data_IF_383447986598
#
_entry.id   IF_383447986598
#
_cell.length_a   1.000
_cell.length_b   1.000
_cell.length_c   1.000
_cell.angle_alpha   90.00
_cell.angle_beta   90.00
_cell.angle_gamma   90.00
#
_symmetry.space_group_name_H-M   'P 1'
#
loop_
_entity.id
_entity.type
_entity.pdbx_description
1 polymer ?
#
# COMPACT_ATOMS: atom_id res chain seq x y z
N UNK A 1 3.03 -3.64 -33.59
CA UNK A 1 2.98 -4.35 -33.52
C UNK A 1 3.99 -4.98 -32.20
N UNK A 2 3.06 -4.65 -31.45
CA UNK A 2 3.71 -4.74 -30.03
C UNK A 2 2.32 -6.22 -29.21
N UNK A 3 2.61 -7.55 -30.05
CA UNK A 3 2.10 -8.45 -29.49
C UNK A 3 2.97 -9.09 -27.94
N UNK A 4 2.68 -8.00 -27.02
CA UNK A 4 3.38 -8.17 -25.54
C UNK A 4 1.82 -9.40 -25.49
N UNK A 5 3.01 -10.75 -25.64
CA UNK A 5 2.15 -11.88 -25.30
C UNK A 5 2.20 -11.81 -23.85
N UNK A 6 0.93 -12.50 -23.63
CA UNK A 6 -0.09 -12.61 -22.67
C UNK A 6 0.97 -13.57 -21.68
N UNK A 7 1.99 -13.52 -21.01
CA UNK A 7 3.30 -13.86 -20.25
C UNK A 7 2.73 -15.20 -19.39
N UNK A 8 1.27 -15.46 -19.02
CA UNK A 8 0.64 -16.32 -18.67
C UNK A 8 -0.15 -17.47 -19.36
N UNK A 9 0.78 -18.71 -19.46
CA UNK A 9 -0.46 -19.68 -20.28
C UNK A 9 -0.86 -20.06 -19.40
N UNK A 10 -1.83 -19.81 -18.85
CA UNK A 10 -3.00 -20.32 -17.43
C UNK A 10 -3.31 -21.90 -17.62
N UNK A 11 -3.97 -21.79 -18.90
CA UNK A 11 -4.27 -23.00 -19.52
C UNK A 11 -3.07 -24.41 -19.60
N UNK A 12 -1.79 -23.74 -19.39
CA UNK A 12 -0.61 -24.83 -19.95
C UNK A 12 -0.37 -24.75 -18.49
N UNK A 13 -0.46 -23.96 -18.10
CA UNK A 13 0.61 -24.07 -16.12
C UNK A 13 -0.48 -25.13 -15.49
N UNK A 14 -2.35 -24.84 -15.26
CA UNK A 14 -3.23 -25.23 -14.63
C UNK A 14 -3.00 -26.77 -14.09
N UNK A 15 -2.42 -27.54 -15.09
CA UNK A 15 -2.15 -29.13 -14.61
C UNK A 15 -1.16 -29.25 -13.88
N UNK A 16 -0.18 -28.79 -13.93
CA UNK A 16 0.91 -28.79 -12.96
C UNK A 16 0.99 -28.39 -11.69
N UNK A 17 0.18 -26.80 -11.54
CA UNK A 17 -0.41 -26.99 -10.81
C UNK A 17 -1.38 -27.58 -9.48
N UNK A 18 -1.98 -28.35 -10.54
CA UNK A 18 -2.84 -29.62 -9.81
C UNK A 18 -2.09 -30.70 -9.35
N UNK A 19 -0.79 -30.83 -9.64
CA UNK A 19 0.37 -32.12 -9.28
C UNK A 19 0.33 -31.78 -7.72
N UNK A 20 0.30 -33.17 -6.91
CA UNK A 20 0.56 -33.20 -5.73
C UNK A 20 2.17 -32.73 -5.05
N UNK A 21 2.08 -31.90 -4.46
CA UNK A 21 3.59 -31.28 -4.23
C UNK A 21 4.02 -32.23 -3.04
N UNK A 22 3.35 -32.78 -2.77
CA UNK A 22 3.72 -33.65 -1.46
C UNK A 22 4.08 -33.00 0.05
N UNK A 23 5.25 -32.86 0.46
CA UNK A 23 5.50 -32.27 2.03
C UNK A 23 6.31 -31.00 2.07
N UNK A 24 6.53 -30.78 0.84
CA UNK A 24 7.83 -29.25 0.66
C UNK A 24 6.89 -28.45 0.60
N UNK A 25 7.49 -26.87 0.68
CA UNK A 25 6.73 -26.21 0.45
C UNK A 25 7.15 -25.21 -0.28
N UNK A 26 6.46 -24.36 -0.92
CA UNK A 26 7.39 -23.04 -1.82
C UNK A 26 7.25 -21.40 -0.60
N UNK A 27 8.10 -21.29 -0.79
CA UNK A 27 8.02 -20.02 0.35
C UNK A 27 8.62 -18.73 -0.55
N UNK A 28 7.79 -18.19 -0.90
CA UNK A 28 8.24 -16.35 -1.74
C UNK A 28 8.86 -15.83 -0.97
N UNK A 29 10.14 -15.44 -0.78
CA UNK A 29 10.31 -14.03 -0.49
C UNK A 29 10.38 -12.85 -0.76
N UNK A 30 9.62 -11.39 -0.22
CA UNK A 30 9.43 -10.95 -0.97
C UNK A 30 9.46 -9.38 -0.24
N UNK A 31 10.42 -8.16 -0.91
CA UNK A 31 11.19 -7.64 -0.40
C UNK A 31 11.00 -5.98 -1.03
N UNK A 32 11.37 -5.10 -0.54
CA UNK A 32 10.79 -3.41 -1.31
C UNK A 32 12.57 -3.38 -1.70
N UNK A 33 12.65 -2.66 -2.92
CA UNK A 33 14.24 -2.20 -3.61
C UNK A 33 14.26 -0.61 -3.11
N UNK A 34 15.38 -0.13 -3.33
CA UNK A 34 15.88 1.14 -3.14
C UNK A 34 14.90 2.16 -4.19
N UNK A 35 13.97 1.57 -4.95
CA UNK A 35 12.74 3.17 -5.50
C UNK A 35 11.88 2.63 -5.25
N UNK A 36 11.64 1.89 -4.20
CA UNK A 36 10.27 1.77 -4.16
C UNK A 36 9.53 0.49 -4.49
N UNK A 37 10.05 -0.29 -5.59
CA UNK A 37 9.78 -1.52 -6.36
C UNK A 37 9.44 -2.52 -5.19
N UNK A 38 8.73 -3.38 -5.61
CA UNK A 38 8.83 -5.01 -5.18
C UNK A 38 9.33 -6.00 -5.74
N UNK A 39 10.03 -6.39 -5.08
CA UNK A 39 11.16 -7.79 -5.61
C UNK A 39 10.71 -8.92 -4.82
N UNK A 40 10.78 -10.05 -5.37
CA UNK A 40 10.53 -11.47 -5.11
C UNK A 40 11.14 -12.82 -5.51
N UNK A 41 11.46 -13.45 -4.80
CA UNK A 41 12.02 -14.88 -5.33
C UNK A 41 11.94 -16.16 -4.42
N UNK A 42 11.53 -17.21 -4.88
CA UNK A 42 11.02 -18.39 -4.35
C UNK A 42 12.12 -19.34 -3.71
N UNK A 43 12.28 -19.45 -1.61
CA UNK A 43 13.25 -21.00 -1.38
C UNK A 43 12.22 -22.21 -1.56
N UNK A 44 12.59 -23.52 -1.40
CA UNK A 44 11.98 -24.61 -1.10
C UNK A 44 12.53 -25.35 0.47
N UNK A 45 11.17 -25.17 1.15
CA UNK A 45 11.37 -25.35 2.29
C UNK A 45 10.69 -27.03 2.52
N UNK A 46 11.40 -27.91 3.36
CA UNK A 46 11.53 -29.15 3.88
C UNK A 46 9.87 -29.48 4.42
N UNK A 47 9.16 -28.60 4.84
CA UNK A 47 8.03 -28.38 5.60
C UNK A 47 7.62 -27.39 5.77
N UNK A 48 6.12 -27.27 5.71
CA UNK A 48 5.45 -25.89 6.31
C UNK A 48 6.00 -25.52 7.50
N UNK A 49 6.33 -23.74 8.06
CA UNK A 49 6.88 -23.25 8.78
C UNK A 49 5.65 -23.10 9.94
N UNK A 50 5.89 -22.99 11.01
CA UNK A 50 4.41 -22.57 12.22
C UNK A 50 4.96 -21.46 12.15
N UNK A 51 5.97 -20.45 12.40
CA UNK A 51 6.25 -18.82 12.66
C UNK A 51 7.05 -18.35 11.70
N UNK A 52 7.41 -17.04 11.67
CA UNK A 52 8.53 -16.33 11.26
C UNK A 52 9.61 -16.70 12.10
N UNK A 53 10.02 -17.24 12.65
CA UNK A 53 11.53 -17.93 13.64
C UNK A 53 11.85 -18.79 13.11
N UNK A 54 10.74 -19.87 11.85
CA UNK A 54 10.96 -21.26 11.69
C UNK A 54 11.72 -21.47 9.71
N UNK A 55 11.53 -19.47 9.63
CA UNK A 55 11.74 -19.47 8.57
C UNK A 55 13.81 -18.60 8.01
N UNK A 56 14.34 -19.39 7.13
CA UNK A 56 15.43 -18.98 7.15
C UNK A 56 16.02 -17.35 6.20
N UNK A 57 16.99 -17.07 7.27
CA UNK A 57 17.77 -15.94 6.58
C UNK A 57 18.28 -16.35 5.12
N UNK A 58 17.87 -14.80 4.04
CA UNK A 58 18.20 -15.64 2.71
C UNK A 58 18.93 -13.97 2.41
N UNK A 59 19.58 -14.08 1.01
CA UNK A 59 20.60 -12.82 0.72
C UNK A 59 19.84 -13.03 -1.26
N UNK A 60 20.40 -11.76 -1.40
CA UNK A 60 20.65 -11.43 -2.65
C UNK A 60 21.58 -10.33 -3.25
N UNK A 61 21.67 -10.41 -4.92
CA UNK A 61 22.57 -9.49 -5.11
C UNK A 61 21.96 -8.39 -5.48
N UNK A 62 22.31 -7.16 -4.01
CA UNK A 62 21.33 -5.46 -3.92
C UNK A 62 22.24 -4.35 -5.30
N UNK A 63 23.52 -4.89 -5.94
CA UNK A 63 24.13 -4.27 -7.01
C UNK A 63 22.45 -4.41 -8.03
N UNK A 64 21.98 -5.31 -8.29
CA UNK A 64 20.77 -5.21 -9.35
C UNK A 64 19.52 -5.06 -8.86
N UNK A 65 19.44 -4.21 -7.69
CA UNK A 65 18.26 -3.56 -6.92
C UNK A 65 18.42 -1.80 -6.42
N UNK A 66 20.00 -1.54 -6.90
CA UNK A 66 20.52 -0.11 -6.64
C UNK A 66 20.69 0.10 -4.78
N UNK A 67 20.71 -1.52 -4.08
CA UNK A 67 20.76 -1.46 -2.62
C UNK A 67 22.30 -1.61 -1.77
N UNK A 68 22.97 -1.91 -2.92
CA UNK A 68 24.69 -2.44 -2.97
C UNK A 68 25.37 -2.14 -4.31
N UNK A 69 26.40 -1.55 -3.84
CA UNK A 69 27.44 -1.08 -4.61
C UNK A 69 28.04 -2.92 -5.43
N UNK A 70 28.53 -2.73 -6.24
CA UNK A 70 29.07 -4.36 -7.41
C UNK A 70 30.25 -5.12 -6.41
N UNK A 71 31.12 -4.44 -5.94
CA UNK A 71 32.16 -5.06 -5.14
C UNK A 71 31.77 -5.50 -3.56
N UNK A 72 30.65 -5.63 -2.77
CA UNK A 72 30.28 -5.68 -1.96
C UNK A 72 28.79 -5.46 -1.78
N UNK A 73 27.97 -6.29 -2.71
CA UNK A 73 26.62 -6.44 -3.26
C UNK A 73 25.32 -7.15 -2.49
N UNK A 74 25.97 -8.02 -1.20
CA UNK A 74 25.21 -8.66 -0.96
C UNK A 74 24.52 -8.33 -0.02
N UNK A 75 22.70 -8.24 0.03
CA UNK A 75 22.31 -7.61 1.13
C UNK A 75 21.43 -8.74 1.65
N UNK A 76 21.06 -8.65 2.93
CA UNK A 76 20.14 -9.86 3.87
C UNK A 76 18.94 -9.39 3.61
N UNK A 77 17.72 -11.14 3.50
CA UNK A 77 16.64 -10.86 3.97
C UNK A 77 16.33 -11.45 4.88
N UNK A 78 15.77 -10.93 6.07
CA UNK A 78 14.88 -10.89 7.17
C UNK A 78 13.61 -11.41 7.31
N UNK A 79 13.20 -12.59 7.36
CA UNK A 79 11.42 -12.46 7.27
C UNK A 79 10.84 -11.97 8.65
N UNK A 80 9.69 -11.44 8.21
CA UNK A 80 8.87 -10.42 9.16
C UNK A 80 7.65 -10.71 9.22
N UNK A 81 6.78 -11.38 8.30
CA UNK A 81 5.34 -11.86 8.16
C UNK A 81 5.34 -12.90 7.21
N UNK A 82 4.53 -14.00 7.08
CA UNK A 82 4.08 -14.97 6.81
C UNK A 82 2.65 -14.75 6.31
N UNK A 83 2.24 -14.84 4.86
CA UNK A 83 0.92 -15.27 4.43
C UNK A 83 0.39 -16.01 3.66
N UNK A 84 -0.42 -16.54 3.14
CA UNK A 84 -0.75 -17.60 2.72
C UNK A 84 -0.51 -17.08 0.82
N UNK A 85 0.11 -17.95 0.06
CA UNK A 85 0.27 -17.79 -1.41
C UNK A 85 -1.14 -18.12 -2.27
N UNK A 86 -1.78 -16.69 -2.53
CA UNK A 86 -3.17 -17.16 -3.44
C UNK A 86 -3.06 -17.66 -4.91
N UNK A 87 -1.55 -17.57 -5.56
CA UNK A 87 -1.01 -18.23 -6.79
C UNK A 87 -0.82 -19.96 -6.63
N UNK A 88 -0.11 -20.13 -5.64
CA UNK A 88 0.22 -21.86 -5.81
C UNK A 88 -0.95 -22.91 -4.92
N UNK A 89 -1.33 -21.54 -3.85
CA UNK A 89 -2.60 -22.45 -2.84
C UNK A 89 -1.81 -23.85 -2.25
N UNK A 90 -2.46 -24.24 -1.64
CA UNK A 90 -2.17 -25.30 -0.61
C UNK A 90 -1.07 -24.93 0.98
N UNK A 91 -0.36 -25.42 1.34
CA UNK A 91 0.92 -25.40 2.00
C UNK A 91 1.98 -23.93 1.93
N UNK A 92 1.82 -23.69 0.52
CA UNK A 92 2.82 -22.74 0.01
C UNK A 92 2.37 -20.90 1.03
N UNK A 93 3.80 -19.82 0.90
CA UNK A 93 3.44 -19.10 1.52
C UNK A 93 4.17 -18.15 0.89
N UNK A 94 3.65 -16.65 1.18
CA UNK A 94 4.48 -15.23 1.00
C UNK A 94 4.93 -15.10 2.45
N UNK A 95 6.51 -14.57 1.86
CA UNK A 95 7.30 -13.99 3.27
C UNK A 95 7.97 -12.60 2.79
N UNK A 96 7.48 -11.78 3.88
CA UNK A 96 7.60 -10.52 3.46
C UNK A 96 8.79 -10.64 4.80
N UNK A 97 9.94 -9.91 3.80
CA UNK A 97 11.31 -9.40 4.41
C UNK A 97 11.67 -8.41 4.27
N UNK A 98 12.02 -7.85 5.41
CA UNK A 98 12.98 -6.63 5.76
C UNK A 98 14.46 -6.83 5.15
N UNK A 99 15.76 -5.67 4.53
CA UNK A 99 16.44 -5.76 4.03
C UNK A 99 17.58 -5.25 5.03
N UNK A 100 19.06 -5.67 4.99
CA UNK A 100 20.09 -5.52 6.04
C UNK A 100 21.02 -5.40 5.37
N UNK A 101 21.97 -4.98 5.02
CA UNK A 101 23.41 -4.74 5.04
C UNK A 101 24.62 -5.62 5.53
N UNK A 102 25.29 -6.15 5.00
CA UNK A 102 26.17 -6.83 5.09
C UNK A 102 26.79 -6.80 6.78
N UNK A 103 27.00 -5.80 7.25
CA UNK A 103 27.49 -5.57 8.38
C UNK A 103 26.74 -5.37 9.42
N UNK A 104 24.79 -6.29 9.14
CA UNK A 104 23.93 -6.15 9.93
C UNK A 104 23.40 -5.18 10.29
N UNK A 105 23.73 -3.91 9.70
CA UNK A 105 22.50 -2.55 9.74
C UNK A 105 21.31 -2.83 9.11
N UNK A 106 20.23 -2.12 9.47
CA UNK A 106 18.98 -2.16 8.61
C UNK A 106 19.66 -1.02 7.36
N UNK A 107 19.32 -1.70 5.88
CA UNK A 107 19.42 -1.19 4.06
C UNK A 107 18.85 0.14 4.40
N UNK A 108 19.10 1.27 3.42
CA UNK A 108 18.98 2.27 3.31
C UNK A 108 17.61 2.75 3.23
N UNK A 109 16.89 2.03 2.20
CA UNK A 109 16.28 1.37 1.90
C UNK A 109 14.78 0.75 2.94
N UNK A 110 15.14 0.41 4.02
CA UNK A 110 14.48 -0.04 5.33
C UNK A 110 14.06 0.73 6.05
N UNK A 111 12.85 1.40 5.78
CA UNK A 111 12.13 2.33 6.60
C UNK A 111 11.37 1.26 7.71
N UNK A 112 11.13 0.25 7.56
CA UNK A 112 10.27 -0.83 8.21
C UNK A 112 11.28 -0.60 9.82
N UNK A 113 12.14 -0.87 9.79
CA UNK A 113 13.21 -0.58 11.05
C UNK A 113 13.27 0.06 12.02
N UNK A 114 12.65 1.46 11.60
CA UNK A 114 12.36 2.51 12.06
C UNK A 114 10.94 2.29 12.47
N UNK A 115 10.25 2.26 11.37
CA UNK A 115 8.96 2.29 11.82
C UNK A 115 8.60 1.50 13.26
N UNK A 116 9.00 -0.22 13.05
CA UNK A 116 9.19 -0.71 14.02
C UNK A 116 9.17 -0.53 15.53
N UNK A 117 10.71 0.45 15.73
CA UNK A 117 10.81 1.19 17.26
C UNK A 117 9.85 2.26 17.37
N UNK A 118 9.35 3.11 16.67
CA UNK A 118 8.60 3.52 16.75
C UNK A 118 7.66 3.39 17.22
N UNK A 119 6.58 2.70 16.73
CA UNK A 119 5.81 1.28 17.02
C UNK A 119 5.57 0.82 18.28
N UNK A 120 6.73 0.33 18.63
CA UNK A 120 6.95 -0.65 20.00
C UNK A 120 6.97 0.65 21.24
N UNK A 121 7.72 1.67 20.85
CA UNK A 121 7.67 2.85 21.93
C UNK A 121 6.22 3.28 22.36
N UNK A 122 5.52 2.92 21.22
CA UNK A 122 4.42 3.68 21.24
C UNK A 122 3.29 2.95 21.56
N UNK A 123 3.76 1.55 21.94
CA UNK A 123 2.71 0.17 21.91
C UNK A 123 1.36 0.64 22.88
N UNK A 124 1.82 1.68 24.16
CA UNK A 124 0.39 1.61 24.72
C UNK A 124 -0.61 2.16 24.87
N UNK A 125 -0.32 3.49 23.33
CA UNK A 125 -1.00 3.95 23.11
C UNK A 125 -2.12 2.93 22.03
N UNK A 126 -1.76 2.01 21.58
CA UNK A 126 -2.66 1.08 20.83
C UNK A 126 -2.63 1.88 19.21
N UNK A 127 -1.90 2.40 18.78
CA UNK A 127 -2.13 3.10 17.58
C UNK A 127 -2.54 1.76 16.23
N UNK A 128 -3.67 2.99 15.57
CA UNK A 128 -4.58 1.61 14.54
C UNK A 128 -4.45 2.89 13.39
N UNK A 129 -4.24 1.83 12.32
CA UNK A 129 -4.55 2.52 10.90
C UNK A 129 -5.30 1.64 10.07
N UNK A 130 -5.71 2.99 9.12
CA UNK A 130 -6.55 2.33 7.85
C UNK A 130 -6.11 2.80 6.48
N UNK A 131 -5.98 2.04 5.76
CA UNK A 131 -5.08 3.31 4.46
C UNK A 131 -5.49 2.72 3.48
N UNK A 132 -6.21 4.01 2.55
CA UNK A 132 -7.23 4.05 1.18
C UNK A 132 -5.68 3.83 0.29
N UNK A 133 -5.46 2.75 -0.27
CA UNK A 133 -4.65 2.83 -1.71
C UNK A 133 -5.60 2.73 -3.00
N UNK A 134 -5.30 4.16 -3.32
CA UNK A 134 -6.01 4.56 -5.02
C UNK A 134 -4.91 4.16 -5.82
N UNK A 135 -4.82 3.69 -7.17
CA UNK A 135 -4.25 3.44 -8.01
C UNK A 135 -4.83 3.39 -9.81
N UNK A 136 -4.08 3.91 -10.94
CA UNK A 136 -4.44 3.83 -12.31
C UNK A 136 -4.21 2.66 -12.44
N UNK A 137 -5.62 1.84 -13.90
CA UNK A 137 -4.56 0.95 -14.57
C UNK A 137 -4.20 0.77 -15.67
N UNK A 138 -2.99 1.24 -16.13
CA UNK A 138 -2.33 1.04 -17.61
C UNK A 138 -2.45 -0.19 -18.33
N UNK A 139 -2.36 -0.14 -19.39
CA UNK A 139 -2.13 -1.39 -20.30
C UNK A 139 -0.83 -1.95 -21.12
N UNK A 140 -0.32 -2.60 -21.51
CA UNK A 140 1.17 -2.89 -22.34
C UNK A 140 1.81 -2.41 -22.80
N UNK A 141 0.89 -1.53 -23.21
CA UNK A 141 1.40 -0.06 -24.03
C UNK A 141 1.55 0.93 -23.68
N UNK A 142 1.80 1.17 -22.25
CA UNK A 142 1.82 2.55 -21.53
C UNK A 142 0.45 3.70 -21.41
N UNK A 143 -0.80 2.94 -22.22
CA UNK A 143 -1.78 3.52 -22.24
C UNK A 143 -2.85 3.26 -21.34
N UNK A 144 -3.46 4.31 -20.49
CA UNK A 144 -4.75 3.91 -19.83
C UNK A 144 -5.90 3.40 -20.21
N UNK A 145 -5.66 1.99 -19.29
CA UNK A 145 -6.45 0.84 -19.39
C UNK A 145 -8.20 1.37 -19.99
N UNK A 146 -8.27 0.44 -21.08
CA UNK A 146 -10.07 0.57 -21.58
C UNK A 146 -10.41 1.83 -21.96
N UNK A 147 -9.39 3.27 -22.30
CA UNK A 147 -9.88 3.97 -22.68
C UNK A 147 -9.51 4.51 -24.09
N UNK A 148 -10.28 5.13 -25.03
CA UNK A 148 -10.36 4.76 -26.24
C UNK A 148 -8.70 5.19 -26.72
N UNK A 149 -8.26 4.59 -27.48
CA UNK A 149 -6.62 4.57 -28.35
C UNK A 149 -6.55 5.71 -29.10
N UNK A 150 -5.79 6.47 -28.31
CA UNK A 150 -5.25 8.24 -29.00
C UNK A 150 -6.43 9.26 -28.62
N UNK A 151 -7.49 8.86 -27.51
CA UNK A 151 -8.38 9.57 -26.77
C UNK A 151 -8.58 9.49 -25.40
N UNK A 152 -10.00 10.20 -25.14
CA UNK A 152 -10.52 10.15 -24.29
C UNK A 152 -11.42 9.89 -23.87
N UNK A 153 -11.71 9.09 -22.79
CA UNK A 153 -13.39 8.79 -22.53
C UNK A 153 -13.94 10.03 -22.06
N UNK A 154 -15.43 9.75 -21.83
CA UNK A 154 -16.19 11.42 -20.87
C UNK A 154 -15.62 11.68 -20.31
N UNK A 155 -16.28 13.07 -19.86
CA UNK A 155 -15.54 13.77 -18.42
C UNK A 155 -15.80 12.77 -17.10
N UNK A 156 -15.20 13.12 -16.07
CA UNK A 156 -15.35 12.20 -14.42
C UNK A 156 -17.08 12.51 -14.23
N UNK A 157 -17.52 11.74 -13.74
CA UNK A 157 -18.74 11.59 -12.58
C UNK A 157 -19.63 10.43 -12.67
N UNK A 158 -19.83 9.74 -14.04
CA UNK A 158 -20.07 8.92 -13.86
C UNK A 158 -20.18 7.67 -13.56
N UNK A 159 -17.91 7.58 -12.96
CA UNK A 159 -17.22 6.54 -13.32
C UNK A 159 -17.31 5.95 -11.30
N UNK A 160 -17.66 7.03 -10.57
CA UNK A 160 -16.90 6.93 -9.01
C UNK A 160 -18.13 5.89 -8.66
N UNK A 161 -18.04 4.66 -7.90
CA UNK A 161 -18.99 3.75 -7.92
C UNK A 161 -19.88 3.25 -8.88
N UNK A 162 -19.67 3.40 -9.88
CA UNK A 162 -20.07 2.80 -11.17
C UNK A 162 -20.68 1.65 -11.43
N UNK A 163 -21.66 1.25 -11.98
CA UNK A 163 -22.05 -0.14 -12.61
C UNK A 163 -22.69 0.14 -13.98
N UNK A 164 -21.88 -1.02 -14.68
CA UNK A 164 -22.43 -1.45 -16.68
C UNK A 164 -21.25 -0.59 -17.04
N UNK A 165 -21.23 -1.46 -18.00
CA UNK A 165 -20.02 -1.15 -19.52
C UNK A 165 -19.89 -0.05 -19.71
N UNK A 166 -18.45 0.17 -19.98
CA UNK A 166 -18.67 2.26 -20.13
C UNK A 166 -18.45 2.53 -19.07
N UNK A 167 -18.53 2.47 -17.34
CA UNK A 167 -18.32 3.11 -16.13
C UNK A 167 -17.24 2.23 -15.57
N UNK A 168 -16.87 1.44 -15.74
CA UNK A 168 -15.87 0.72 -14.99
C UNK A 168 -15.16 -0.19 -16.55
N UNK A 169 -13.90 -0.30 -15.91
CA UNK A 169 -13.06 -0.89 -16.40
C UNK A 169 -12.24 -2.07 -15.76
N UNK A 170 -12.02 -3.60 -16.04
CA UNK A 170 -10.99 -4.60 -15.24
C UNK A 170 -11.50 -4.89 -14.11
N UNK A 171 -13.31 -5.12 -13.77
CA UNK A 171 -13.34 -5.06 -12.24
C UNK A 171 -13.41 -6.55 -11.94
N UNK A 172 -12.78 -7.43 -12.99
CA UNK A 172 -12.26 -8.83 -12.74
C UNK A 172 -11.33 -9.10 -11.86
N UNK A 173 -10.44 -8.05 -12.42
CA UNK A 173 -8.75 -8.02 -11.88
C UNK A 173 -8.71 -7.64 -10.53
N UNK A 174 -9.91 -6.54 -9.94
CA UNK A 174 -9.95 -5.94 -8.59
C UNK A 174 -10.60 -7.20 -8.17
N UNK A 175 -11.88 -7.81 -8.47
CA UNK A 175 -12.25 -8.77 -7.72
C UNK A 175 -11.46 -9.87 -7.54
N UNK A 176 -10.43 -10.18 -8.36
CA UNK A 176 -9.29 -11.27 -8.28
C UNK A 176 -8.44 -10.62 -7.11
N UNK A 177 -7.50 -9.61 -7.43
CA UNK A 177 -7.10 -9.24 -6.05
C UNK A 177 -7.91 -8.91 -4.21
N UNK A 178 -8.91 -8.72 -4.69
CA UNK A 178 -9.69 -8.80 -3.21
C UNK A 178 -9.99 -10.14 -2.87
N UNK A 179 -10.11 -11.23 -3.75
CA UNK A 179 -10.15 -12.51 -3.11
C UNK A 179 -8.94 -13.13 -2.97
N UNK A 180 -7.72 -12.68 -3.36
CA UNK A 180 -6.27 -12.82 -3.10
C UNK A 180 -5.83 -12.81 -1.69
N UNK A 181 -6.13 -11.17 -1.23
CA UNK A 181 -6.35 -10.47 -0.28
C UNK A 181 -6.59 -11.38 0.84
N UNK A 182 -8.07 -11.59 1.01
CA UNK A 182 -8.90 -12.26 1.94
C UNK A 182 -8.03 -13.64 1.61
N UNK A 183 -7.97 -14.40 0.92
CA UNK A 183 -7.28 -16.03 1.22
C UNK A 183 -6.07 -15.61 1.93
N UNK A 184 -5.00 -15.07 1.59
CA UNK A 184 -3.61 -14.22 2.00
C UNK A 184 -3.78 -14.19 3.57
N UNK A 185 -4.77 -13.67 3.97
CA UNK A 185 -4.92 -13.03 5.29
C UNK A 185 -4.51 -11.36 5.42
N UNK A 186 -4.58 -10.96 4.39
CA UNK A 186 -4.89 -9.59 4.40
C UNK A 186 -5.74 -8.62 4.96
N UNK A 187 -5.65 -8.04 5.72
CA UNK A 187 -6.99 -7.01 6.07
C UNK A 187 -7.26 -6.27 5.57
N UNK A 188 -7.87 -6.89 4.71
CA UNK A 188 -8.05 -5.66 3.27
C UNK A 188 -9.75 -5.52 3.51
N UNK A 189 -10.32 -4.17 3.85
CA UNK A 189 -11.73 -3.52 4.28
C UNK A 189 -12.46 -3.81 3.12
N UNK A 190 -12.19 -3.06 1.96
CA UNK A 190 -13.37 -3.18 1.11
C UNK A 190 -12.46 -2.79 -0.65
N UNK A 191 -13.40 -2.33 -1.37
CA UNK A 191 -12.55 -1.45 -2.40
C UNK A 191 -13.80 -0.72 -2.98
N UNK A 192 -13.45 0.24 -4.08
CA UNK A 192 -14.52 0.91 -4.67
C UNK A 192 -13.87 1.12 -6.07
N UNK A 193 -14.64 1.51 -6.88
CA UNK A 193 -13.84 2.09 -8.30
C UNK A 193 -14.24 3.77 -8.13
N UNK A 194 -12.85 4.42 -8.77
CA UNK A 194 -12.45 5.74 -8.12
C UNK A 194 -13.34 6.80 -9.48
N UNK A 195 -12.92 8.10 -9.22
CA UNK A 195 -13.36 9.13 -9.87
C UNK A 195 -13.34 9.29 -11.32
N UNK A 196 -11.45 8.71 -11.42
CA UNK A 196 -11.65 8.37 -13.02
C UNK A 196 -11.30 7.14 -13.61
N UNK A 197 -11.82 6.93 -14.57
CA UNK A 197 -11.85 5.69 -15.35
C UNK A 197 -10.96 4.80 -15.30
N UNK A 198 -11.13 4.28 -14.63
CA UNK A 198 -9.95 2.87 -14.79
C UNK A 198 -9.09 3.17 -13.52
N UNK A 199 -9.46 4.11 -12.66
CA UNK A 199 -8.53 3.89 -11.30
C UNK A 199 -9.47 3.59 -10.76
N UNK A 200 -8.86 2.79 -9.48
CA UNK A 200 -9.56 2.18 -8.21
C UNK A 200 -8.70 2.29 -7.16
N UNK A 201 -9.81 1.86 -6.00
CA UNK A 201 -9.00 1.92 -4.62
C UNK A 201 -9.33 0.38 -3.72
N UNK A 202 -8.38 0.35 -3.00
CA UNK A 202 -8.61 -0.92 -1.98
C UNK A 202 -8.42 -0.53 -0.53
N UNK A 203 -8.86 -0.88 0.34
CA UNK A 203 -8.93 -0.03 2.16
C UNK A 203 -7.98 -1.60 2.65
N UNK A 204 -7.43 -1.32 3.37
CA UNK A 204 -6.51 -2.39 4.08
C UNK A 204 -6.43 -1.62 5.38
N UNK A 205 -7.22 -2.32 6.72
CA UNK A 205 -7.49 -1.85 7.98
C UNK A 205 -8.66 -2.22 8.61
N UNK A 206 -8.61 -2.21 9.82
CA UNK A 206 -7.99 -1.49 10.67
C UNK A 206 -6.69 -2.85 11.21
N UNK A 207 -5.29 -1.68 11.16
CA UNK A 207 -3.84 -2.85 11.52
C UNK A 207 -3.29 -2.13 12.80
N UNK A 208 -3.24 -2.81 13.61
CA UNK A 208 -2.05 -2.70 14.63
C UNK A 208 -0.99 -1.86 14.68
N UNK A 209 -0.09 -0.93 14.55
CA UNK A 209 1.47 -0.53 14.46
C UNK A 209 2.25 -0.91 13.07
N UNK A 210 3.07 -1.73 13.13
CA UNK A 210 4.31 -2.45 12.41
C UNK A 210 3.01 -3.02 11.19
N UNK A 211 1.96 -3.65 11.89
CA UNK A 211 1.33 -4.85 10.81
C UNK A 211 0.72 -3.63 9.55
N UNK A 212 0.03 -2.06 9.66
CA UNK A 212 -0.33 -1.88 9.15
C UNK A 212 0.17 -1.70 7.32
N UNK A 213 1.80 -1.79 7.67
CA UNK A 213 3.03 -1.49 6.49
C UNK A 213 3.12 -3.22 5.95
N UNK A 214 3.17 -4.12 6.24
CA UNK A 214 3.38 -4.60 6.27
C UNK A 214 2.22 -5.79 5.81
N UNK A 215 0.71 -5.29 5.86
CA UNK A 215 -0.27 -5.53 5.16
C UNK A 215 -0.42 -4.72 4.00
N UNK A 216 -0.19 -3.58 4.16
CA UNK A 216 -0.10 -2.70 2.40
C UNK A 216 1.15 -3.13 1.49
N UNK A 217 2.07 -3.22 1.75
CA UNK A 217 2.98 -4.09 0.80
C UNK A 217 2.53 -5.18 0.22
N UNK A 218 2.55 -6.22 1.38
CA UNK A 218 1.97 -7.55 1.02
C UNK A 218 0.47 -6.99 -0.21
N UNK A 219 -0.34 -6.03 0.05
CA UNK A 219 -1.42 -6.19 -0.54
C UNK A 219 -0.96 -5.14 -2.03
N UNK A 220 -0.14 -4.93 -2.44
CA UNK A 220 0.31 -4.04 -3.43
C UNK A 220 1.19 -5.52 -4.30
N UNK A 221 2.49 -5.95 -3.37
CA UNK A 221 2.67 -7.17 -4.23
C UNK A 221 1.06 -8.07 -4.76
N UNK A 222 0.29 -8.66 -4.56
CA UNK A 222 -0.49 -9.19 -5.15
C UNK A 222 -1.43 -8.42 -5.79
N UNK A 223 -1.73 -6.96 -6.10
CA UNK A 223 -1.87 -6.36 -7.01
C UNK A 223 -1.14 -6.43 -8.54
N UNK A 224 0.30 -6.47 -8.32
CA UNK A 224 1.44 -5.81 -9.53
C UNK A 224 0.92 -7.62 -9.71
N UNK A 225 1.12 -8.46 -8.88
CA UNK A 225 1.37 -10.13 -9.06
C UNK A 225 0.37 -10.55 -10.22
N UNK A 226 -1.02 -9.99 -10.08
CA UNK A 226 -2.06 -10.55 -10.83
C UNK A 226 -2.17 -9.85 -11.85
N UNK A 227 -1.98 -8.34 -11.56
CA UNK A 227 -1.73 -7.40 -12.98
C UNK A 227 -0.69 -8.01 -14.16
N UNK A 228 0.03 -8.98 -13.74
CA UNK A 228 0.98 -9.88 -14.61
C UNK A 228 -0.01 -10.78 -15.16
N UNK A 229 -0.89 -11.20 -14.89
CA UNK A 229 -1.64 -12.49 -15.30
C UNK A 229 -3.32 -11.54 -16.43
N UNK A 230 -3.32 -10.34 -16.34
CA UNK A 230 -4.49 -9.44 -17.13
C UNK A 230 -3.83 -9.03 -18.06
N UNK A 231 -1.96 -8.38 -17.92
CA UNK A 231 -1.49 -7.47 -18.51
C UNK A 231 -1.84 -6.37 -18.10
N UNK A 232 -1.79 -6.24 -17.15
CA UNK A 232 -2.55 -4.58 -16.67
C UNK A 232 -1.27 -4.29 -15.94
N UNK A 233 -0.65 -2.90 -15.91
CA UNK A 233 0.15 -2.34 -14.97
C UNK A 233 -0.33 -1.70 -13.82
N UNK A 234 -0.60 -1.49 -12.71
CA UNK A 234 -1.88 -0.99 -11.53
C UNK A 234 -0.12 0.21 -11.31
N UNK A 235 -0.69 1.77 -11.87
CA UNK A 235 0.64 2.80 -11.77
C UNK A 235 -0.25 3.51 -9.80
N UNK A 236 1.06 3.41 -9.36
CA UNK A 236 0.86 4.15 -7.56
C UNK A 236 1.18 5.76 -8.07
N UNK A 237 1.43 5.88 -9.01
CA UNK A 237 1.95 7.48 -9.50
C UNK A 237 0.60 8.71 -8.79
N UNK A 238 1.00 9.41 -8.34
CA UNK A 238 0.00 10.13 -7.80
C UNK A 238 -0.69 11.35 -8.36
N UNK A 239 -0.30 11.67 -9.49
CA UNK A 239 -0.92 12.53 -10.37
C UNK A 239 -0.64 11.45 -12.33
N UNK A 240 -1.23 10.08 -12.62
CA UNK A 240 -1.01 9.37 -13.61
C UNK A 240 -1.19 10.26 -14.88
N UNK A 241 -2.23 10.78 -15.09
CA UNK A 241 -2.25 11.77 -16.23
C UNK A 241 -2.78 13.48 -15.79
N UNK A 242 -1.85 14.26 -16.44
CA UNK A 242 -2.23 15.58 -16.19
C UNK A 242 -3.40 16.39 -16.83
N UNK A 243 -4.02 17.52 -16.40
CA UNK A 243 -4.86 18.19 -16.66
C UNK A 243 -6.51 17.79 -15.56
N UNK A 244 -7.85 17.74 -16.07
CA UNK A 244 -8.64 17.21 -15.50
C UNK A 244 -9.22 16.12 -15.04
N UNK A 245 -8.28 15.40 -14.41
CA UNK A 245 -8.19 13.99 -14.15
C UNK A 245 -8.07 13.73 -12.55
N UNK A 246 -8.73 13.13 -11.96
CA UNK A 246 -8.40 13.49 -10.23
C UNK A 246 -6.84 12.32 -10.12
N UNK A 247 -6.09 13.06 -9.01
CA UNK A 247 -5.08 12.02 -8.63
C UNK A 247 -5.17 11.04 -8.28
N UNK A 248 -3.97 10.42 -7.68
CA UNK A 248 -3.85 8.89 -6.81
C UNK A 248 -3.61 9.20 -5.36
N UNK A 249 -4.10 9.16 -4.03
CA UNK A 249 -3.93 9.07 -2.83
C UNK A 249 -3.51 8.30 -2.24
N UNK A 250 -3.13 8.08 -0.93
CA UNK A 250 -3.15 7.30 -0.06
C UNK A 250 -3.79 7.43 1.47
N UNK A 251 -5.17 7.72 1.21
CA UNK A 251 -5.78 8.60 2.38
C UNK A 251 -5.24 7.55 4.27
N UNK A 252 -4.97 8.02 5.10
CA UNK A 252 -4.60 7.46 5.98
C UNK A 252 -5.43 7.81 7.14
N UNK A 253 -6.43 6.84 7.39
CA UNK A 253 -7.31 6.82 9.04
C UNK A 253 -6.27 6.62 9.66
N UNK A 254 -5.68 6.92 11.15
CA UNK A 254 -5.09 7.22 11.96
C UNK A 254 -6.38 7.27 13.68
N UNK A 255 -6.04 6.65 14.46
CA UNK A 255 -6.38 6.73 15.93
C UNK A 255 -5.11 6.00 16.81
N UNK A 256 -5.33 6.51 18.30
CA UNK A 256 -4.87 5.89 19.27
C UNK A 256 -6.16 5.74 20.24
N UNK A 257 -5.67 4.75 21.43
CA UNK A 257 -6.86 4.30 22.14
C UNK A 257 -7.67 5.64 22.99
N UNK A 258 -7.10 6.52 23.14
CA UNK A 258 -7.56 7.42 23.69
C UNK A 258 -8.53 8.26 22.98
N UNK A 259 -7.93 8.57 21.41
CA UNK A 259 -9.09 8.79 20.32
C UNK A 259 -10.37 7.87 19.93
N UNK A 260 -9.97 6.73 20.44
CA UNK A 260 -11.31 5.75 20.30
C UNK A 260 -12.28 5.80 21.58
N UNK A 261 -11.41 6.64 22.61
CA UNK A 261 -12.08 6.55 23.76
C UNK A 261 -13.19 7.61 23.80
N UNK A 262 -14.90 7.11 24.62
CA UNK A 262 -15.97 8.23 24.53
C UNK A 262 -15.62 9.47 25.83
N UNK A 263 -16.05 10.52 25.07
CA UNK A 263 -15.36 11.68 26.71
C UNK A 263 -14.55 11.85 26.67
N UNK A 264 -13.33 11.46 26.24
CA UNK A 264 -11.75 11.81 25.75
C UNK A 264 -11.46 12.30 24.15
N UNK A 265 -12.31 11.68 23.34
CA UNK A 265 -11.69 11.02 21.60
C UNK A 265 -11.32 12.34 20.72
N UNK A 266 -12.30 13.14 20.80
CA UNK A 266 -12.40 14.63 20.06
C UNK A 266 -11.51 14.96 20.53
N UNK A 267 -10.83 15.51 21.79
CA UNK A 267 -9.93 16.10 22.33
C UNK A 267 -8.60 15.74 22.19
N UNK A 268 -8.66 14.35 22.08
CA UNK A 268 -7.49 13.55 21.62
C UNK A 268 -6.62 13.72 20.20
N UNK A 269 -7.78 13.90 19.27
CA UNK A 269 -8.09 14.00 18.00
C UNK A 269 -7.41 15.48 17.67
N UNK A 270 -8.62 16.35 18.17
CA UNK A 270 -7.73 18.10 18.00
C UNK A 270 -6.23 18.19 18.40
N UNK A 271 -6.11 17.55 19.62
CA UNK A 271 -4.98 17.88 19.91
C UNK A 271 -3.34 17.49 18.74
N UNK A 272 -3.52 16.00 18.16
CA UNK A 272 -3.34 15.50 17.57
C UNK A 272 -3.08 16.35 15.85
N UNK A 273 -4.32 16.79 15.86
CA UNK A 273 -4.11 17.99 14.42
C UNK A 273 -3.23 19.06 14.65
N UNK A 274 -3.70 19.75 16.09
CA UNK A 274 -2.38 20.61 15.91
C UNK A 274 -1.38 20.57 15.78
N UNK A 275 -0.69 19.17 16.46
CA UNK A 275 0.66 18.96 16.71
C UNK A 275 1.07 18.77 15.13
N UNK A 276 0.31 17.78 13.99
CA UNK A 276 0.36 17.70 12.22
C UNK A 276 0.42 19.27 12.20
N UNK A 277 -0.44 20.20 12.30
CA UNK A 277 -0.65 21.09 11.56
C UNK A 277 1.10 22.18 11.89
N UNK A 278 2.08 21.70 13.33
CA UNK A 278 3.19 22.24 13.21
C UNK A 278 4.23 21.80 12.62
N UNK A 279 4.05 20.19 11.87
CA UNK A 279 5.21 19.33 11.28
C UNK A 279 4.56 19.18 10.01
N UNK A 280 3.93 20.37 9.50
CA UNK A 280 3.11 19.73 7.70
C UNK A 280 4.17 19.51 7.34
N UNK A 281 5.23 19.97 6.64
CA UNK A 281 6.52 20.49 6.12
C UNK A 281 7.33 18.80 6.40
N UNK A 282 7.54 18.35 7.42
CA UNK A 282 8.10 17.47 7.63
C UNK A 282 7.20 16.07 6.97
N UNK A 283 6.06 16.17 7.18
CA UNK A 283 5.03 15.11 6.89
C UNK A 283 5.39 15.00 5.27
N UNK A 284 4.65 16.19 4.85
CA UNK A 284 5.17 16.16 3.44
C UNK A 284 6.22 15.68 2.37
N UNK A 285 7.10 15.77 3.06
CA UNK A 285 8.78 15.56 2.65
C UNK A 285 8.67 13.92 2.57
N UNK A 286 8.02 13.26 3.21
CA UNK A 286 7.97 11.36 3.42
C UNK A 286 6.63 10.82 2.74
N UNK A 287 5.71 11.74 2.22
CA UNK A 287 4.41 11.63 2.00
C UNK A 287 4.33 11.15 0.42
N UNK A 288 5.49 11.27 -0.67
CA UNK A 288 5.06 10.27 -1.44
C UNK A 288 5.86 11.21 -2.54
N UNK A 289 6.96 10.58 -3.47
CA UNK A 289 7.35 11.48 -4.50
C UNK A 289 6.42 12.18 -5.34
N UNK A 290 6.52 13.56 -6.19
CA UNK A 290 5.58 13.66 -7.00
C UNK A 290 4.56 14.35 -6.45
N UNK A 291 4.17 14.29 -5.05
CA UNK A 291 2.88 14.78 -4.65
C UNK A 291 2.29 16.05 -5.01
N UNK A 292 2.97 17.07 -5.46
CA UNK A 292 3.02 18.67 -5.86
C UNK A 292 1.90 18.69 -6.95
N UNK A 293 2.34 17.61 -7.80
CA UNK A 293 1.36 17.71 -8.81
C UNK A 293 0.09 17.36 -8.37
N UNK A 294 -0.14 16.34 -7.54
CA UNK A 294 -1.77 15.86 -6.87
C UNK A 294 -1.85 16.94 -6.01
N UNK A 295 -1.33 17.46 -5.03
CA UNK A 295 -1.93 18.50 -3.75
C UNK A 295 -1.94 19.70 -4.31
N UNK A 296 -2.86 20.09 -5.33
CA UNK A 296 -2.63 21.79 -5.81
C UNK A 296 -4.02 22.18 -5.69
N UNK A 297 -4.58 21.92 -4.51
CA UNK A 297 -6.04 22.36 -4.10
C UNK A 297 -7.38 22.41 -4.94
N UNK A 298 -6.74 21.58 -5.75
CA UNK A 298 -8.20 21.17 -7.23
C UNK A 298 -8.59 19.63 -6.70
N UNK A 299 -9.93 18.99 -7.60
CA UNK A 299 -10.14 17.59 -7.93
C UNK A 299 -9.96 17.08 -5.70
N UNK A 300 -10.70 17.72 -4.77
CA UNK A 300 -10.54 17.05 -3.39
C UNK A 300 -9.63 17.03 -3.08
N UNK A 301 -8.31 17.89 -3.42
CA UNK A 301 -7.09 18.18 -2.66
C UNK A 301 -7.13 19.11 -1.96
N UNK A 302 -6.16 18.92 -1.04
CA UNK A 302 -5.79 20.46 -0.17
C UNK A 302 -4.39 20.76 -0.86
N UNK A 303 -3.80 21.93 -0.58
CA UNK A 303 -3.07 22.62 -1.13
C UNK A 303 -1.29 22.14 -0.85
N UNK A 304 -0.26 21.75 -0.85
CA UNK A 304 0.46 20.69 -0.74
C UNK A 304 1.37 21.64 0.36
N UNK A 305 1.16 23.39 0.63
CA UNK A 305 1.68 24.08 0.82
C UNK A 305 1.04 24.46 2.34
N UNK A 306 -0.35 24.64 2.29
CA UNK A 306 -1.25 24.47 3.80
C UNK A 306 -1.97 23.70 4.32
N UNK A 307 -1.41 23.33 5.56
CA UNK A 307 -2.66 22.79 6.16
C UNK A 307 -3.73 23.19 6.81
N UNK A 308 -4.77 22.41 6.88
CA UNK A 308 -6.11 22.60 6.91
C UNK A 308 -7.09 21.45 7.75
N UNK A 309 -7.79 21.82 8.72
CA UNK A 309 -8.33 20.54 8.97
C UNK A 309 -9.87 20.67 9.07
N UNK A 310 -10.69 20.04 8.84
CA UNK A 310 -11.82 20.23 9.29
C UNK A 310 -13.00 19.22 9.49
N UNK A 311 -14.69 19.29 10.16
CA UNK A 311 -15.65 17.96 10.21
C UNK A 311 -16.02 17.71 8.40
N UNK A 312 -15.90 16.79 8.09
CA UNK A 312 -16.51 16.08 7.25
C UNK A 312 -16.03 16.95 5.29
N UNK A 313 -14.70 17.95 5.37
CA UNK A 313 -13.75 18.81 4.78
C UNK A 313 -13.22 17.94 3.48
N UNK A 314 -13.69 17.20 2.46
CA UNK A 314 -13.11 16.57 1.45
C UNK A 314 -12.01 17.98 1.03
N UNK A 315 -11.71 18.94 1.03
CA UNK A 315 -10.88 19.85 1.01
C UNK A 315 -9.81 20.12 1.85
N UNK A 316 -9.52 19.78 2.92
CA UNK A 316 -8.85 19.93 4.16
C UNK A 316 -7.80 18.83 3.99
N UNK A 317 -6.37 19.33 4.31
CA UNK A 317 -5.34 17.83 4.64
C UNK A 317 -5.71 17.48 5.49
N UNK A 318 -6.21 17.40 6.56
CA UNK A 318 -6.45 16.69 7.50
C UNK A 318 -8.56 16.60 7.95
N UNK A 319 -9.39 15.48 7.49
CA UNK A 319 -10.66 14.99 7.98
C UNK A 319 -11.07 14.73 9.08
N UNK A 320 -12.24 15.05 9.94
CA UNK A 320 -12.74 14.30 10.44
C UNK A 320 -14.09 14.02 10.32
N UNK A 321 -14.20 12.35 10.07
CA UNK A 321 -15.78 12.30 9.93
C UNK A 321 -16.58 12.40 10.54
N UNK A 322 -17.74 12.99 9.77
CA UNK A 322 -19.24 14.00 10.26
C UNK A 322 -19.47 12.36 11.37
N UNK A 323 -19.50 11.43 11.17
CA UNK A 323 -20.09 10.30 12.31
C UNK A 323 -18.95 10.60 13.80
N UNK A 324 -17.73 10.83 13.14
CA UNK A 324 -16.78 11.12 14.59
C UNK A 324 -17.12 12.08 15.33
N UNK A 325 -16.98 12.89 14.30
CA UNK A 325 -17.37 14.63 14.74
C UNK A 325 -18.46 14.48 15.59
N UNK A 326 -20.12 14.00 14.72
CA UNK A 326 -21.36 14.03 16.17
C UNK A 326 -21.20 12.85 17.37
N UNK A 327 -20.39 12.15 16.91
CA UNK A 327 -20.63 11.35 18.61
C UNK A 327 -19.40 11.37 19.49
N UNK A 328 -18.04 12.84 19.00
CA UNK A 328 -16.92 12.85 19.79
C UNK A 328 -15.71 12.25 19.93
N UNK A 329 -15.69 10.42 19.14
CA UNK A 329 -14.59 9.61 19.83
C UNK A 329 -14.56 9.21 18.16
N UNK A 330 -13.18 8.69 17.31
CA UNK A 330 -12.96 7.98 16.89
C UNK A 330 -11.78 8.18 16.31
N UNK A 331 -11.56 8.53 15.17
CA UNK A 331 -10.33 8.67 13.97
C UNK A 331 -10.17 9.83 13.25
N UNK A 332 -8.71 10.36 12.91
CA UNK A 332 -8.87 11.20 11.60
C UNK A 332 -8.26 10.47 10.17
N UNK A 333 -8.76 11.17 9.78
CA UNK A 333 -7.91 10.75 8.04
C UNK A 333 -7.01 11.49 7.79
N UNK A 334 -6.02 11.42 7.72
CA UNK A 334 -4.96 12.40 6.79
C UNK A 334 -4.34 11.98 5.27
N UNK A 335 -5.51 13.31 4.77
CA UNK A 335 -5.32 12.85 3.13
C UNK A 335 -4.26 13.31 2.02
N UNK A 336 -3.18 13.67 2.82
CA UNK A 336 -1.89 14.39 2.54
C UNK A 336 -1.19 13.19 1.30
N UNK A 337 -1.06 12.12 2.19
CA UNK A 337 -0.01 10.93 1.55
C UNK A 337 -0.56 10.79 0.28
N UNK A 338 0.41 10.79 -1.08
CA UNK A 338 0.39 10.02 -2.02
C UNK A 338 -0.14 8.67 -2.50
N UNK A 339 -0.79 8.42 -3.66
CA UNK A 339 -0.67 6.55 -3.64
C UNK A 339 0.29 5.94 -3.99
N UNK A 340 1.55 6.01 -4.20
CA UNK A 340 3.22 5.76 -3.95
C UNK A 340 3.81 6.19 -2.54
N UNK A 341 3.54 6.62 -1.61
CA UNK A 341 3.95 6.34 -0.14
C UNK A 341 4.33 5.26 0.28
N UNK A 342 5.69 5.00 1.32
CA UNK A 342 6.07 4.07 1.95
C UNK A 342 5.06 4.07 3.28
N UNK A 343 3.94 3.09 3.29
CA UNK A 343 3.23 3.08 4.62
C UNK A 343 3.81 3.04 5.60
N UNK A 344 5.53 2.58 5.91
CA UNK A 344 6.40 2.60 7.13
C UNK A 344 6.64 4.14 7.71
N UNK A 345 6.64 4.86 6.08
CA UNK A 345 7.28 6.49 6.77
C UNK A 345 6.33 6.74 7.13
N UNK A 346 5.08 6.92 6.72
CA UNK A 346 3.55 7.56 7.34
C UNK A 346 3.04 7.32 8.46
N UNK A 347 2.87 6.03 8.71
CA UNK A 347 2.56 5.60 9.84
C UNK A 347 3.41 5.70 11.26
N UNK A 348 5.01 5.69 10.70
CA UNK A 348 6.09 6.17 11.58
C UNK A 348 5.63 7.88 12.07
N UNK A 349 6.01 8.20 10.91
CA UNK A 349 5.59 10.06 11.55
C UNK A 349 4.27 10.13 12.33
N UNK A 350 3.47 9.79 11.82
CA UNK A 350 2.21 9.99 12.56
C UNK A 350 2.28 9.81 13.77
N UNK A 351 2.39 9.08 14.44
CA UNK A 351 3.01 8.37 15.60
C UNK A 351 4.22 9.26 16.41
N UNK A 352 5.11 9.09 15.18
CA UNK A 352 5.81 10.71 16.33
C UNK A 352 5.88 11.89 16.76
N UNK A 353 5.22 12.37 15.50
CA UNK A 353 4.64 13.80 15.82
C UNK A 353 3.23 13.64 17.05
N UNK A 354 2.52 12.65 17.03
CA UNK A 354 1.19 12.89 17.78
C UNK A 354 1.08 12.02 19.08
N UNK A 355 2.18 11.03 18.90
CA UNK A 355 2.12 10.45 20.28
C UNK A 355 3.75 10.56 21.20
N UNK A 356 4.53 10.99 20.19
CA UNK A 356 6.14 10.56 20.90
C UNK A 356 6.44 12.19 21.07
N UNK A 357 5.57 13.16 20.45
CA UNK A 357 6.09 14.73 20.04
C UNK A 357 7.71 14.77 19.61
N UNK A 358 8.27 13.83 18.57
CA UNK A 358 9.25 13.98 18.20
C UNK A 358 9.35 14.68 16.75
#
# INVERSE_FOLDING_TARGET
MSQLIATKRVDLLAPYLALDQGSRVQAEYIWVDAEGGIRSKTMTLEKAPSSVADLKEWNFDGSSTNQAPADNSDVFLRPVAIFKDPFRGGANILVLCECYDNDGTPNKSNYRAHCKKVMDAAKDTEPWFGLEQEYTLFDADGQVFGWPKNGFPGPQGPYYCGVGAGKVFARDFIEAHYRACLYAGIKISGINAEVMPSQWEFQVGPCTGIEMGDHLWMARFLLLRIGEEWGITPSLHPKPLKGDWNGAGCHSNYSTKDMRTPGKGMAAIEDAIKKLEKKHLEHIAVYGEDNDLRLTGKHETASMTTFSAGVANRGASIRIPRHVGAQGYGYLEDRRPASNVDPYRVTAILVETTVLNN
#
